data_IF_593024702808
#
_entry.id   IF_593024702808
#
_cell.length_a   1.000
_cell.length_b   1.000
_cell.length_c   1.000
_cell.angle_alpha   90.00
_cell.angle_beta   90.00
_cell.angle_gamma   90.00
#
_symmetry.space_group_name_H-M   'P 1'
#
loop_
_entity.id
_entity.type
_entity.pdbx_description
1 polymer ?
#
# COMPACT_ATOMS: atom_id res chain seq x y z
N UNK A 1 -19.30 -10.92 -6.29
CA UNK A 1 -18.44 -10.12 -6.07
C UNK A 1 -18.71 -8.45 -5.54
N UNK A 2 -18.23 -7.92 -4.54
CA UNK A 2 -19.05 -6.46 -4.39
C UNK A 2 -17.41 -6.05 -5.50
N UNK A 3 -18.10 -4.78 -5.82
CA UNK A 3 -17.60 -3.75 -6.80
C UNK A 3 -16.99 -2.96 -6.16
N UNK A 4 -15.78 -2.28 -7.31
CA UNK A 4 -14.92 -1.14 -6.34
C UNK A 4 -15.53 -0.01 -5.75
N UNK A 5 -15.18 0.19 -4.69
CA UNK A 5 -15.95 1.68 -4.12
C UNK A 5 -15.15 3.04 -4.23
N UNK A 6 -16.39 3.53 -4.68
CA UNK A 6 -15.74 4.60 -5.13
C UNK A 6 -15.07 5.57 -4.05
N UNK A 7 -13.75 6.19 -4.23
CA UNK A 7 -13.14 7.10 -3.30
C UNK A 7 -13.45 8.57 -3.23
N UNK A 8 -14.45 9.16 -2.48
CA UNK A 8 -14.72 10.68 -2.46
C UNK A 8 -13.63 11.70 -2.35
N UNK A 9 -13.94 13.10 -2.80
CA UNK A 9 -12.76 13.39 -2.93
C UNK A 9 -12.05 13.85 -1.62
N UNK A 10 -12.28 13.95 -0.52
CA UNK A 10 -12.87 14.10 0.60
C UNK A 10 -11.19 13.12 1.17
N UNK A 11 -11.84 11.58 0.34
CA UNK A 11 -11.03 10.42 0.99
C UNK A 11 -9.96 10.22 0.59
N UNK A 12 -9.42 10.76 -0.88
CA UNK A 12 -9.06 10.73 -1.76
C UNK A 12 -7.55 12.11 -1.77
N UNK A 13 -7.77 13.17 -1.45
CA UNK A 13 -7.07 14.01 -0.81
C UNK A 13 -6.20 13.59 0.40
N UNK A 14 -7.17 12.99 1.55
CA UNK A 14 -6.54 12.30 2.72
C UNK A 14 -5.71 10.99 2.59
N UNK A 15 -5.59 10.58 1.53
CA UNK A 15 -4.90 9.68 1.07
C UNK A 15 -3.51 9.46 0.38
N UNK A 16 -3.71 10.63 -0.58
CA UNK A 16 -2.48 11.49 -1.31
C UNK A 16 -1.70 12.01 -0.93
N UNK A 17 -2.37 12.87 0.23
CA UNK A 17 -1.57 13.49 1.28
C UNK A 17 0.20 12.85 1.43
N UNK A 18 1.11 13.93 1.23
CA UNK A 18 2.32 13.01 1.63
C UNK A 18 2.64 12.81 2.72
N UNK A 19 3.82 11.18 2.78
CA UNK A 19 4.00 11.48 4.14
C UNK A 19 3.20 10.21 5.66
N UNK A 20 2.23 10.14 5.16
CA UNK A 20 1.16 9.19 5.27
C UNK A 20 2.01 7.71 5.14
N UNK A 21 1.92 6.76 6.04
CA UNK A 21 2.00 5.02 6.04
C UNK A 21 0.56 4.51 6.28
N UNK A 22 0.88 3.31 5.44
CA UNK A 22 -0.61 2.31 5.75
C UNK A 22 -0.03 1.51 6.66
N UNK A 23 -0.86 0.49 7.58
CA UNK A 23 -1.05 -0.75 7.99
C UNK A 23 -1.97 -1.58 7.40
N UNK A 24 -0.53 -2.08 6.66
CA UNK A 24 -1.77 -3.43 5.99
C UNK A 24 -1.85 -4.72 6.37
N UNK A 25 -3.30 -5.03 6.94
CA UNK A 25 -3.95 -6.79 7.55
C UNK A 25 -3.69 -7.31 5.95
N UNK A 26 -2.93 -8.38 6.48
CA UNK A 26 -3.35 -9.65 5.69
C UNK A 26 -3.52 -11.07 6.37
N UNK A 27 -3.75 -11.88 5.52
CA UNK A 27 -4.42 -13.35 6.64
C UNK A 27 -3.03 -14.48 6.24
N UNK A 28 -2.91 -14.77 7.51
CA UNK A 28 -1.52 -15.98 7.64
C UNK A 28 -1.89 -17.44 7.34
N UNK A 29 -1.80 -18.49 7.16
CA UNK A 29 -1.97 -20.16 6.78
C UNK A 29 -3.14 -20.03 7.39
N UNK A 30 -3.11 -19.82 9.06
CA UNK A 30 -4.31 -20.36 9.64
C UNK A 30 -5.43 -19.42 9.83
N UNK A 31 -5.63 -18.58 9.38
CA UNK A 31 -6.64 -17.75 9.38
C UNK A 31 -6.21 -16.16 9.96
N UNK A 32 -5.32 -16.25 10.91
CA UNK A 32 -5.07 -15.39 11.56
C UNK A 32 -4.94 -13.93 11.02
N UNK A 33 -5.12 -12.41 11.31
CA UNK A 33 -4.40 -11.75 10.85
C UNK A 33 -3.36 -10.94 10.97
N UNK A 34 -2.68 -10.69 10.13
CA UNK A 34 -1.17 -10.29 10.68
C UNK A 34 -1.15 -9.24 9.67
N UNK A 35 -0.31 -8.03 10.78
CA UNK A 35 -0.03 -6.56 10.16
C UNK A 35 1.36 -6.59 9.89
N UNK A 36 1.42 -5.12 8.83
CA UNK A 36 2.62 -4.35 8.78
C UNK A 36 2.42 -3.08 8.37
N UNK A 37 3.19 -2.38 8.58
CA UNK A 37 3.38 -0.66 7.98
C UNK A 37 4.47 -0.89 6.50
N UNK A 38 3.89 -0.19 5.99
CA UNK A 38 3.71 -0.04 4.80
C UNK A 38 3.68 1.01 3.68
N UNK A 39 4.42 1.52 3.11
CA UNK A 39 4.27 2.47 2.03
C UNK A 39 3.82 2.05 1.10
N UNK A 40 2.78 3.10 0.45
CA UNK A 40 1.56 3.07 -0.32
C UNK A 40 1.24 4.23 -1.29
N UNK A 41 0.72 3.75 -2.18
CA UNK A 41 0.24 4.90 -3.76
C UNK A 41 -0.91 4.77 -3.54
N UNK A 42 -1.49 5.83 -3.73
CA UNK A 42 -2.77 5.65 -3.95
C UNK A 42 -2.73 6.26 -5.81
N UNK A 43 -3.10 5.08 -6.87
CA UNK A 43 -3.24 4.98 -7.91
C UNK A 43 -4.44 5.61 -8.48
N UNK A 44 -4.27 6.75 -9.69
CA UNK A 44 -5.18 7.44 -10.49
C UNK A 44 -6.76 6.79 -10.60
N UNK A 45 -6.67 5.59 -10.91
CA UNK A 45 -7.74 4.41 -11.12
C UNK A 45 -8.54 4.61 -9.90
N UNK A 46 -7.86 4.87 -8.48
CA UNK A 46 -8.70 4.57 -7.33
C UNK A 46 -8.21 3.44 -6.34
N UNK A 47 -7.03 2.58 -6.97
CA UNK A 47 -6.78 1.67 -6.69
C UNK A 47 -5.46 1.96 -5.39
N UNK A 48 -5.10 1.19 -4.82
CA UNK A 48 -3.48 1.29 -3.97
C UNK A 48 -2.37 0.23 -4.69
N UNK A 49 -1.63 0.76 -4.65
CA UNK A 49 -0.20 -0.23 -5.00
C UNK A 49 0.76 0.03 -3.80
N UNK A 50 0.98 -1.81 -3.27
CA UNK A 50 1.63 -2.01 -2.27
C UNK A 50 3.01 -2.90 -2.95
N UNK A 51 4.46 -2.83 -2.69
CA UNK A 51 5.40 -3.44 -3.25
C UNK A 51 6.43 -3.83 -2.08
N UNK A 52 7.04 -4.95 -2.13
CA UNK A 52 7.76 -5.77 -1.30
C UNK A 52 8.81 -6.64 -1.73
N UNK A 53 9.80 -6.86 -0.99
CA UNK A 53 10.92 -8.15 -1.35
C UNK A 53 10.02 -9.21 -1.68
N UNK A 54 10.02 -9.70 -2.61
CA UNK A 54 9.22 -11.36 -2.49
C UNK A 54 9.94 -12.25 -1.25
N UNK A 55 9.22 -12.84 -0.72
CA UNK A 55 9.78 -13.82 0.43
C UNK A 55 9.22 -13.38 1.84
N UNK A 56 8.83 -12.22 2.02
CA UNK A 56 7.99 -11.96 3.11
C UNK A 56 7.10 -12.53 3.61
N UNK A 57 6.30 -12.02 4.69
CA UNK A 57 5.58 -12.82 4.93
C UNK A 57 4.13 -12.27 4.39
N UNK A 58 3.73 -10.74 4.22
CA UNK A 58 2.83 -10.44 4.09
C UNK A 58 2.45 -10.21 2.26
N UNK A 59 3.45 -10.56 1.94
CA UNK A 59 3.67 -10.38 -0.25
C UNK A 59 2.86 -12.08 -0.20
N UNK A 60 3.76 -13.10 0.90
CA UNK A 60 3.03 -14.59 0.39
C UNK A 60 1.86 -14.61 1.11
N UNK A 61 1.32 -14.25 1.99
CA UNK A 61 0.26 -14.23 2.61
C UNK A 61 -1.20 -13.52 1.24
N UNK A 62 -0.59 -12.34 0.59
CA UNK A 62 -1.25 -11.62 -0.80
C UNK A 62 -1.36 -13.06 -1.56
N UNK A 63 -0.36 -13.33 -1.88
CA UNK A 63 -0.68 -14.40 -2.67
C UNK A 63 -1.20 -15.59 -2.63
N UNK A 64 -1.54 -15.85 -1.75
CA UNK A 64 -2.45 -17.31 -1.50
C UNK A 64 -3.66 -16.82 -0.96
N UNK A 65 -3.97 -15.38 -0.36
CA UNK A 65 -5.36 -14.90 -0.14
C UNK A 65 -5.19 -13.24 -0.59
N UNK A 66 -6.70 -13.23 -1.70
CA UNK A 66 -6.18 -11.54 -1.51
C UNK A 66 -6.88 -10.04 -1.05
N UNK A 67 -7.27 -11.02 0.13
CA UNK A 67 -8.31 -10.16 0.88
C UNK A 67 -7.18 -9.63 1.75
N UNK A 68 -7.42 -8.15 2.28
CA UNK A 68 -6.34 -7.09 2.71
C UNK A 68 -7.43 -6.06 3.21
N UNK A 69 -6.96 -5.49 4.40
CA UNK A 69 -7.26 -3.95 5.24
C UNK A 69 -5.80 -3.40 5.04
N UNK A 70 -6.52 -2.00 5.27
CA UNK A 70 -5.42 -0.92 5.14
C UNK A 70 -5.91 0.29 6.36
N UNK A 71 -4.98 0.74 7.31
CA UNK A 71 -5.98 1.60 7.60
C UNK A 71 -5.03 2.97 7.89
N UNK A 72 -4.90 4.34 7.26
CA UNK A 72 -4.28 5.35 7.23
C UNK A 72 -4.60 6.29 8.07
N UNK A 73 -3.40 6.57 9.35
CA UNK A 73 -4.09 7.84 10.32
C UNK A 73 -3.18 8.88 9.78
N UNK A 74 -4.13 9.81 10.37
CA UNK A 74 -3.14 10.84 10.47
C UNK A 74 -2.01 11.37 10.91
N UNK A 75 -0.78 11.74 10.94
CA UNK A 75 0.77 11.60 11.00
C UNK A 75 0.62 12.36 12.84
N UNK A 76 -0.96 13.42 13.22
CA UNK A 76 -0.36 13.84 14.08
C UNK A 76 -0.94 13.34 15.66
N UNK A 77 -2.39 12.95 15.40
CA UNK A 77 -2.55 11.97 16.79
C UNK A 77 -3.35 10.89 16.53
N UNK A 78 -3.49 10.34 15.46
CA UNK A 78 -4.17 9.14 14.71
C UNK A 78 -5.78 9.06 14.76
N UNK A 79 -6.32 10.23 15.48
CA UNK A 79 -7.94 10.78 15.64
C UNK A 79 -8.25 10.39 14.03
N UNK A 80 -7.81 10.98 12.79
CA UNK A 80 -8.13 10.75 11.77
C UNK A 80 -7.59 10.14 10.92
N UNK A 81 -8.54 9.22 10.73
CA UNK A 81 -8.18 8.04 9.78
C UNK A 81 -8.80 7.46 8.81
N UNK A 82 -8.39 6.76 7.98
CA UNK A 82 -9.14 6.04 6.45
C UNK A 82 -8.80 5.05 6.54
N UNK A 83 -9.91 3.79 7.20
CA UNK A 83 -10.05 2.47 6.91
C UNK A 83 -10.13 1.92 5.21
N UNK A 84 -9.50 1.08 5.01
CA UNK A 84 -9.91 0.43 3.47
C UNK A 84 -9.80 -1.15 3.69
N UNK A 85 -11.41 -1.58 3.36
CA UNK A 85 -11.11 -3.26 2.82
C UNK A 85 -11.09 -3.07 1.88
N UNK A 86 -9.97 -3.84 1.16
CA UNK A 86 -9.26 -4.36 -0.04
C UNK A 86 -9.37 -5.54 -0.82
N UNK A 87 -9.00 -5.74 -1.88
CA UNK A 87 -8.81 -7.40 -2.63
C UNK A 87 -7.91 -7.18 -3.70
N UNK A 88 -6.64 -7.94 -3.47
CA UNK A 88 -5.93 -7.89 -4.55
C UNK A 88 -6.54 -8.33 -5.51
N UNK A 89 -6.11 -7.45 -6.55
CA UNK A 89 -6.67 -7.98 -8.27
C UNK A 89 -5.09 -8.19 -9.23
N UNK A 90 -4.49 -7.63 -8.58
CA UNK A 90 -3.39 -8.07 -9.80
C UNK A 90 -2.16 -7.80 -8.96
N UNK A 91 -1.03 -9.18 -9.23
CA UNK A 91 -0.34 -9.54 -8.52
C UNK A 91 1.25 -9.80 -9.85
N UNK A 92 2.22 -8.56 -9.47
CA UNK A 92 3.05 -8.12 -10.48
C UNK A 92 4.84 -8.40 -10.16
N UNK A 93 4.92 -9.46 -10.83
CA UNK A 93 6.53 -9.72 -10.84
C UNK A 93 7.46 -9.99 -11.86
N UNK A 94 6.57 -8.93 -12.97
CA UNK A 94 7.63 -8.40 -13.99
C UNK A 94 8.93 -7.33 -13.02
N UNK A 95 10.06 -7.73 -13.57
CA UNK A 95 10.56 -6.74 -12.64
C UNK A 95 10.55 -5.29 -12.78
N UNK A 96 10.87 -5.05 -14.10
CA UNK A 96 10.97 -3.60 -14.83
C UNK A 96 9.71 -2.64 -13.94
N UNK A 97 7.94 -3.49 -14.24
CA UNK A 97 7.53 -3.10 -13.35
C UNK A 97 7.11 -2.88 -11.81
N UNK A 98 7.74 -3.76 -10.98
CA UNK A 98 7.89 -3.78 -9.67
C UNK A 98 8.99 -3.06 -9.57
N UNK A 99 9.93 -3.08 -9.91
CA UNK A 99 11.42 -1.77 -10.12
C UNK A 99 11.12 -0.10 -9.94
N UNK A 100 9.79 -0.53 -10.79
CA UNK A 100 9.68 1.11 -10.83
C UNK A 100 8.90 1.71 -10.04
N UNK A 101 7.73 0.47 -9.43
CA UNK A 101 7.33 1.11 -8.38
C UNK A 101 7.46 1.30 -7.04
N UNK A 102 8.68 0.27 -6.56
CA UNK A 102 9.21 0.84 -5.40
C UNK A 102 10.25 2.05 -5.62
N UNK A 103 10.84 2.06 -6.84
CA UNK A 103 11.52 3.33 -6.92
C UNK A 103 10.86 4.52 -6.43
N UNK A 104 9.73 4.78 -7.15
CA UNK A 104 8.70 5.66 -6.92
C UNK A 104 8.09 5.82 -5.81
N UNK A 105 7.77 4.84 -4.81
CA UNK A 105 7.90 5.11 -3.78
C UNK A 105 9.35 5.62 -2.99
N UNK A 106 10.43 4.81 -3.18
CA UNK A 106 11.26 5.78 -2.39
C UNK A 106 11.51 7.29 -2.58
N UNK A 107 11.13 7.49 -3.84
CA UNK A 107 11.06 9.06 -3.76
C UNK A 107 10.16 9.53 -3.47
N UNK A 108 8.97 8.87 -3.23
CA UNK A 108 7.83 10.02 -2.72
C UNK A 108 8.00 10.06 -1.55
N UNK A 109 8.15 8.88 -0.40
CA UNK A 109 8.93 8.83 0.96
C UNK A 109 10.20 9.68 1.39
N UNK A 110 10.99 9.70 0.32
CA UNK A 110 12.45 10.35 1.00
C UNK A 110 12.27 11.74 -0.31
N UNK A 111 11.61 12.39 -0.62
CA UNK A 111 11.48 13.65 -1.19
C UNK A 111 12.25 14.75 -1.28
N UNK A 112 12.46 14.82 0.36
CA UNK A 112 13.46 15.79 1.48
C UNK A 112 14.80 15.34 1.35
N UNK A 113 15.25 14.18 1.07
CA UNK A 113 16.61 13.40 0.86
C UNK A 113 16.46 11.95 -0.37
N UNK A 114 17.00 13.13 -1.87
CA UNK A 114 16.67 11.95 -2.71
C UNK A 114 18.01 11.52 -2.72
N UNK A 115 19.24 11.60 -2.33
CA UNK A 115 20.83 11.02 -2.02
C UNK A 115 19.99 9.51 -1.41
N UNK A 116 19.28 9.54 -0.16
CA UNK A 116 18.68 8.68 0.45
C UNK A 116 17.73 7.43 0.01
N UNK A 117 16.85 8.34 -1.02
CA UNK A 117 16.15 7.42 -1.36
C UNK A 117 16.77 6.12 -3.03
N UNK A 118 18.31 7.08 -3.28
CA UNK A 118 18.85 6.45 -4.62
C UNK A 118 19.70 5.45 -3.71
N UNK A 119 20.04 5.76 -2.73
CA UNK A 119 20.84 4.89 -2.10
C UNK A 119 19.65 3.21 -1.84
N UNK A 120 18.52 3.33 -1.24
CA UNK A 120 17.29 2.54 -0.87
C UNK A 120 16.91 2.06 -2.29
N UNK A 121 17.17 2.52 -3.49
CA UNK A 121 16.30 2.15 -4.78
C UNK A 121 17.67 1.24 -5.51
N UNK A 122 19.07 1.54 -5.17
CA UNK A 122 20.47 0.46 -5.48
C UNK A 122 20.04 -0.78 -5.26
N UNK A 123 19.97 -1.03 -3.06
CA UNK A 123 19.36 -1.97 -2.76
C UNK A 123 18.23 -2.37 -3.39
N UNK A 124 16.95 -2.22 -3.37
CA UNK A 124 16.23 -2.70 -3.79
C UNK A 124 16.11 -3.39 -5.41
N UNK A 125 17.22 -2.85 -6.22
CA UNK A 125 17.77 -3.71 -7.65
C UNK A 125 18.25 -5.13 -7.27
N UNK A 126 18.59 -5.43 -6.26
CA UNK A 126 19.24 -6.57 -5.71
C UNK A 126 18.08 -7.51 -5.61
N UNK A 127 16.97 -7.44 -5.05
CA UNK A 127 16.17 -8.17 -4.78
C UNK A 127 14.81 -8.55 -5.57
N UNK A 128 14.31 -9.79 -5.77
CA UNK A 128 13.30 -9.49 -6.57
C UNK A 128 12.07 -8.87 -6.03
N UNK A 129 11.29 -8.12 -6.53
CA UNK A 129 10.27 -6.99 -5.97
C UNK A 129 8.81 -7.68 -6.59
N UNK A 130 7.90 -7.83 -5.83
CA UNK A 130 6.63 -7.71 -6.22
C UNK A 130 5.40 -6.59 -5.79
N UNK A 131 4.69 -6.69 -6.95
CA UNK A 131 3.64 -5.04 -6.53
C UNK A 131 2.34 -5.96 -6.69
N UNK A 132 1.49 -5.51 -6.01
CA UNK A 132 0.20 -5.55 -5.64
C UNK A 132 -0.64 -4.58 -5.94
N UNK A 133 -1.72 -4.72 -6.93
CA UNK A 133 -2.81 -3.46 -7.07
C UNK A 133 -3.87 -4.13 -5.91
N UNK A 134 -4.29 -3.38 -5.29
CA UNK A 134 -5.25 -3.31 -4.26
C UNK A 134 -6.85 -2.62 -4.89
N UNK A 135 -7.61 -3.40 -4.87
CA UNK A 135 -9.22 -3.00 -5.27
C UNK A 135 -9.88 -2.78 -3.69
N UNK A 136 -10.29 -1.25 -3.81
CA UNK A 136 -10.84 -1.10 -2.69
C UNK A 136 -12.65 -1.32 -2.60
N UNK A 137 -12.66 -2.12 -1.66
CA UNK A 137 -14.35 -2.35 -1.75
C UNK A 137 -15.11 -1.63 -0.51
N UNK A 138 -14.57 -1.17 0.26
CA UNK A 138 -15.06 -0.34 1.11
C UNK A 138 -14.42 0.43 1.84
N UNK A 139 -14.83 1.50 2.09
CA UNK A 139 -14.44 2.52 2.82
C UNK A 139 -15.22 2.91 4.62
N UNK A 140 -14.12 2.99 5.04
CA UNK A 140 -14.71 3.22 6.59
C UNK A 140 -13.85 4.89 6.90
N UNK A 141 -14.32 5.56 6.88
CA UNK A 141 -13.58 7.08 7.64
C UNK A 141 -13.97 7.65 8.69
N UNK A 142 -12.70 8.49 9.53
CA UNK A 142 -13.00 9.14 10.75
C UNK A 142 -12.53 10.65 10.25
N UNK A 143 -12.58 11.18 9.00
CA UNK A 143 -12.57 12.46 8.99
C UNK A 143 -13.30 13.39 9.32
N UNK A 144 -12.89 14.73 9.70
CA UNK A 144 -13.44 15.71 10.38
C UNK A 144 -14.14 16.21 8.89
N UNK A 145 -15.61 16.84 8.93
CA UNK A 145 -15.71 17.55 8.05
C UNK A 145 -15.46 19.19 7.56
#
# INVERSE_FOLDING_TARGET
MPDAAALDSRVRAFLAAPGRFATLATIDPDGAPRQAVVWYRLDPDGRITVNSADGRRWPANLRRDPRCSLAVPDGADGYAFVALTGRVIETIDDQEVAQADIAALARHYHADDLTKAERLITRFRTQHRVSFRVEIVAVHDHLED
#
